data_IF_944132759087
#
_entry.id   IF_944132759087
#
_cell.length_a   1.000
_cell.length_b   1.000
_cell.length_c   1.000
_cell.angle_alpha   90.00
_cell.angle_beta   90.00
_cell.angle_gamma   90.00
#
_symmetry.space_group_name_H-M   'P 1'
#
loop_
_entity.id
_entity.type
_entity.pdbx_description
1 polymer ?
#
# COMPACT_ATOMS: atom_id res chain seq x y z
N UNK A 1 -0.93 -2.52 4.57
CA UNK A 1 -0.34 -1.69 3.76
C UNK A 1 -0.95 -0.69 2.18
N UNK A 2 -0.73 0.17 1.65
CA UNK A 2 -1.07 0.89 1.27
C UNK A 2 0.22 1.44 -0.15
N UNK A 3 -0.58 1.51 -1.57
CA UNK A 3 -0.15 1.42 -2.88
C UNK A 3 -1.05 2.12 -4.08
N UNK A 4 -0.83 2.84 -4.81
CA UNK A 4 -1.24 3.71 -5.40
C UNK A 4 -1.29 2.88 -7.01
N UNK A 5 -1.43 1.44 -6.75
CA UNK A 5 -1.17 0.61 -8.04
C UNK A 5 -2.44 0.30 -8.71
N UNK A 6 -3.34 0.95 -8.64
CA UNK A 6 -4.96 0.68 -9.52
C UNK A 6 -5.01 1.60 -10.51
N UNK A 7 -5.59 1.20 -11.66
CA UNK A 7 -6.00 2.07 -12.95
C UNK A 7 -6.22 3.39 -12.07
N UNK A 8 -7.18 3.63 -11.15
CA UNK A 8 -8.51 4.91 -11.56
C UNK A 8 -7.75 5.47 -9.52
N UNK A 9 -6.11 5.16 -9.79
CA UNK A 9 -5.42 5.59 -8.54
C UNK A 9 -3.98 6.10 -9.24
N UNK A 10 -3.26 7.04 -7.87
CA UNK A 10 -2.19 7.72 -8.32
C UNK A 10 -1.68 7.94 -7.12
N UNK A 11 0.18 8.24 -6.84
CA UNK A 11 0.51 8.42 -6.08
C UNK A 11 0.20 10.00 -5.37
N UNK A 12 -0.22 11.09 -6.57
CA UNK A 12 -0.96 12.36 -6.33
C UNK A 12 -1.90 12.24 -5.37
N UNK A 13 -2.87 11.15 -5.48
CA UNK A 13 -4.38 11.53 -5.05
C UNK A 13 -4.02 10.45 -3.50
N UNK A 14 -2.73 9.66 -3.81
CA UNK A 14 -2.36 9.06 -2.19
C UNK A 14 -1.38 10.01 -1.62
N UNK A 15 -0.55 10.68 -2.00
CA UNK A 15 -0.11 12.11 -0.99
C UNK A 15 -1.49 13.40 -0.42
N UNK A 16 -2.73 13.43 -1.49
CA UNK A 16 -3.32 13.85 -1.13
C UNK A 16 -3.93 13.80 -0.11
N UNK A 17 -4.42 12.66 0.19
CA UNK A 17 -4.77 11.71 1.51
C UNK A 17 -3.77 11.52 2.50
N UNK A 18 -2.67 11.26 2.18
CA UNK A 18 -2.13 10.91 3.72
C UNK A 18 -1.65 11.91 4.44
N UNK A 19 -1.55 13.43 3.34
CA UNK A 19 -0.99 14.93 3.64
C UNK A 19 -1.98 15.33 4.48
N UNK A 20 -3.31 15.36 3.77
CA UNK A 20 -4.25 15.87 4.37
C UNK A 20 -4.82 15.04 6.11
N UNK A 21 -4.67 13.80 5.81
CA UNK A 21 -5.02 13.35 7.04
C UNK A 21 -3.86 13.32 8.18
N UNK A 22 -2.69 13.34 7.88
CA UNK A 22 -1.38 13.98 8.60
C UNK A 22 -1.57 15.60 8.80
N UNK A 23 -2.73 16.10 8.79
CA UNK A 23 -2.96 17.62 9.41
C UNK A 23 -1.80 18.75 8.33
N UNK A 24 -0.89 18.33 7.29
CA UNK A 24 -0.71 18.62 6.66
C UNK A 24 1.05 18.72 7.30
N UNK A 25 0.95 18.18 8.55
CA UNK A 25 2.56 18.46 9.08
C UNK A 25 3.59 17.15 8.75
N UNK A 26 3.03 16.57 8.06
CA UNK A 26 4.26 15.54 7.64
C UNK A 26 5.15 16.23 6.57
N UNK A 27 6.74 15.65 6.57
CA UNK A 27 7.66 16.65 5.39
C UNK A 27 7.61 15.79 4.19
N UNK A 28 7.03 17.02 3.19
CA UNK A 28 6.44 17.06 2.40
C UNK A 28 7.32 15.70 1.37
N UNK A 29 9.22 15.96 1.33
CA UNK A 29 9.67 15.27 -0.12
C UNK A 29 9.43 13.93 0.61
N UNK A 30 9.54 13.36 2.08
CA UNK A 30 9.37 12.39 2.21
C UNK A 30 8.30 11.90 1.89
N UNK A 31 7.14 12.31 2.27
CA UNK A 31 5.46 11.96 1.96
C UNK A 31 5.77 11.41 0.22
N UNK A 32 6.22 12.48 -0.34
CA UNK A 32 6.02 11.67 -2.12
C UNK A 32 7.09 10.96 -2.31
N UNK A 33 7.94 10.66 -1.64
CA UNK A 33 9.06 9.26 -1.84
C UNK A 33 8.35 8.09 -1.25
N UNK A 34 7.75 8.18 -0.32
CA UNK A 34 6.81 7.00 0.31
C UNK A 34 5.35 6.51 -0.61
N UNK A 35 5.07 7.69 -1.03
CA UNK A 35 3.41 7.56 -1.85
C UNK A 35 4.22 7.01 -3.45
N UNK A 36 5.17 7.27 -3.62
CA UNK A 36 5.43 6.97 -4.94
C UNK A 36 6.58 5.91 -5.48
N UNK A 37 7.15 4.98 -4.38
CA UNK A 37 8.09 4.42 -4.53
C UNK A 37 6.78 3.02 -3.66
N UNK A 38 5.77 3.18 -2.96
CA UNK A 38 5.09 2.34 -2.45
C UNK A 38 4.53 1.13 -3.29
N UNK A 39 4.17 1.57 -4.43
CA UNK A 39 3.86 0.15 -5.91
C UNK A 39 4.90 -0.70 -6.11
N UNK A 40 6.06 -0.14 -6.02
CA UNK A 40 7.63 -1.04 -6.22
C UNK A 40 7.72 -1.84 -5.17
N UNK A 41 7.20 -0.93 -3.73
CA UNK A 41 7.83 -1.83 -2.57
C UNK A 41 6.99 -2.89 -2.29
N UNK A 42 5.27 -3.00 -3.18
CA UNK A 42 4.45 -3.47 -2.82
C UNK A 42 4.61 -4.82 -3.71
N UNK A 43 5.10 -4.47 -4.98
CA UNK A 43 5.84 -5.86 -5.88
C UNK A 43 6.82 -6.53 -5.39
N UNK A 44 7.60 -5.89 -5.00
CA UNK A 44 8.88 -6.42 -4.33
C UNK A 44 8.49 -7.37 -3.28
N UNK A 45 7.88 -7.06 -2.24
CA UNK A 45 7.17 -8.04 -1.02
C UNK A 45 6.34 -8.84 -1.62
N UNK A 46 5.41 -9.16 -3.17
CA UNK A 46 4.93 -9.97 -3.36
C UNK A 46 5.81 -10.66 -4.13
N UNK A 47 7.09 -10.65 -4.53
CA UNK A 47 8.29 -11.16 -5.50
C UNK A 47 8.89 -12.01 -4.33
N UNK A 48 9.41 -11.48 -3.24
CA UNK A 48 9.63 -12.20 -2.43
C UNK A 48 9.00 -13.42 -1.19
N UNK A 49 7.59 -13.45 -1.87
CA UNK A 49 6.47 -14.59 -1.37
C UNK A 49 5.93 -13.98 -0.30
N UNK A 50 5.59 -12.45 -0.07
CA UNK A 50 4.18 -12.16 1.08
C UNK A 50 3.48 -12.46 0.48
N UNK A 51 2.56 -13.34 1.05
CA UNK A 51 0.81 -14.11 0.18
C UNK A 51 -0.31 -12.61 0.35
N UNK A 52 -0.36 -11.70 0.06
CA UNK A 52 -1.56 -10.60 -0.14
C UNK A 52 -2.79 -11.46 -0.87
N UNK A 53 -3.84 -11.20 0.04
CA UNK A 53 -4.86 -11.76 -0.67
C UNK A 53 -5.39 -11.17 -1.86
N UNK A 54 -5.77 -12.21 -3.23
CA UNK A 54 -5.93 -12.20 -4.09
C UNK A 54 -6.52 -13.05 -4.73
N UNK A 55 -7.58 -12.23 -5.86
CA UNK A 55 -8.97 -12.35 -6.80
C UNK A 55 -8.23 -13.93 -7.19
N UNK A 56 -9.57 -14.73 -7.47
CA UNK A 56 -9.01 -16.02 -8.00
C UNK A 56 -8.25 -16.19 -9.33
N UNK A 57 -8.28 -15.11 -10.24
CA UNK A 57 -7.46 -14.23 -11.68
C UNK A 57 -6.15 -14.06 -10.71
N UNK A 58 -5.75 -14.13 -9.68
CA UNK A 58 -4.33 -13.52 -9.09
C UNK A 58 -4.13 -11.68 -8.84
N UNK A 59 -5.05 -11.21 -8.95
CA UNK A 59 -5.29 -9.98 -8.84
C UNK A 59 -5.32 -9.31 -7.22
N UNK A 60 -3.79 -8.64 -7.45
CA UNK A 60 -4.09 -8.61 -5.84
C UNK A 60 -5.35 -7.18 -5.67
N UNK A 61 -5.83 -7.78 -4.01
CA UNK A 61 -7.23 -7.40 -3.91
C UNK A 61 -6.53 -6.00 -2.87
N UNK A 62 -7.57 -5.18 -3.00
CA UNK A 62 -7.26 -3.50 -2.31
C UNK A 62 -8.84 -3.13 -1.63
N UNK A 63 -8.37 -2.72 -0.14
CA UNK A 63 -9.95 -2.22 0.57
C UNK A 63 -9.41 -0.82 0.88
N UNK A 64 -10.76 -0.62 1.51
CA UNK A 64 -10.53 1.53 1.81
C UNK A 64 -9.35 1.36 3.14
N UNK A 65 -8.28 2.14 3.25
CA UNK A 65 -7.94 2.54 4.55
C UNK A 65 -8.79 3.77 5.22
N UNK A 66 -8.33 3.92 6.38
CA UNK A 66 -9.06 5.16 7.10
C UNK A 66 -8.28 6.32 6.66
N UNK A 67 -9.27 7.86 6.08
CA UNK A 67 -8.40 8.42 5.52
C UNK A 67 -8.49 8.66 3.84
N UNK A 68 -8.41 7.57 3.49
CA UNK A 68 -8.56 7.01 1.96
C UNK A 68 -9.52 7.32 0.53
N UNK A 69 -9.37 8.21 -0.24
CA UNK A 69 -10.19 8.63 -1.21
C UNK A 69 -10.27 7.24 -2.15
N UNK A 70 -9.36 6.33 -2.36
CA UNK A 70 -9.28 5.42 -3.04
C UNK A 70 -9.33 4.03 -2.48
N UNK A 71 -9.67 2.61 -3.08
CA UNK A 71 -9.17 1.53 -2.42
C UNK A 71 -7.45 1.26 -3.28
N UNK A 72 -6.50 0.96 -1.99
CA UNK A 72 -5.39 1.25 -2.13
C UNK A 72 -4.83 0.14 -0.84
N UNK A 73 -5.52 -0.34 0.16
CA UNK A 73 -5.05 -0.75 0.71
C UNK A 73 -4.78 -2.62 0.55
N UNK A 74 -3.45 -2.88 0.54
CA UNK A 74 -3.18 -4.40 0.68
C UNK A 74 -3.09 -4.81 1.62
N UNK A 75 -3.55 -6.20 1.97
CA UNK A 75 -3.42 -6.96 3.32
C UNK A 75 -3.61 -8.53 2.71
N UNK A 76 -2.95 -9.20 3.94
CA UNK A 76 -2.81 -10.87 3.77
C UNK A 76 -3.74 -10.99 5.35
N UNK A 77 -5.16 -11.24 4.81
CA UNK A 77 -6.38 -11.25 5.77
C UNK A 77 -6.06 -10.36 6.58
N UNK A 78 -6.12 -10.39 8.09
CA UNK A 78 -6.25 -9.38 9.39
C UNK A 78 -4.64 -9.55 10.05
N UNK A 79 -3.24 -10.61 9.57
CA UNK A 79 -2.16 -10.54 10.08
C UNK A 79 -0.96 -10.29 9.09
N UNK A 80 -1.27 -9.25 8.18
CA UNK A 80 0.03 -8.89 7.26
C UNK A 80 1.23 -8.52 7.85
N UNK A 81 1.50 -7.93 8.95
CA UNK A 81 2.44 -7.82 9.25
C UNK A 81 2.94 -9.20 9.97
N UNK A 82 2.20 -10.34 10.74
CA UNK A 82 3.26 -11.17 10.91
C UNK A 82 3.61 -12.10 9.09
N UNK A 83 2.64 -11.99 8.01
CA UNK A 83 2.75 -12.55 6.98
C UNK A 83 4.10 -11.81 6.36
N UNK A 84 4.47 -10.45 6.68
CA UNK A 84 5.44 -9.53 5.76
C UNK A 84 6.88 -10.04 7.01
N UNK A 85 6.34 -10.37 8.08
CA UNK A 85 7.59 -10.78 9.35
C UNK A 85 8.13 -12.06 8.75
N UNK A 86 7.27 -12.89 8.63
CA UNK A 86 7.84 -14.17 8.23
C UNK A 86 8.44 -13.95 6.75
N UNK A 87 8.04 -13.57 5.86
CA UNK A 87 8.61 -13.65 4.12
C UNK A 87 9.92 -13.02 4.56
N UNK A 88 9.45 -12.05 5.67
CA UNK A 88 11.07 -11.04 5.36
C UNK A 88 12.78 -11.72 6.34
N UNK A 89 12.16 -12.85 7.50
CA UNK A 89 13.30 -13.44 8.01
C UNK A 89 13.51 -14.44 7.75
N UNK A 90 12.91 -15.18 6.68
CA UNK A 90 13.05 -16.21 6.35
C UNK A 90 14.21 -16.44 4.87
#
# INVERSE_FOLDING_TARGET
IQAADKPNDSPAQHFLDAYGGGHFAAQKDLLYKLVTEAPEAIQWLSDLGVEFDKAPDGTMITTHGGGTSRKRMHAAKDYSGAEIMRTLRD
#
